data_IF_168187726999
#
_entry.id   IF_168187726999
#
_cell.length_a   1.000
_cell.length_b   1.000
_cell.length_c   1.000
_cell.angle_alpha   90.00
_cell.angle_beta   90.00
_cell.angle_gamma   90.00
#
_symmetry.space_group_name_H-M   'P 1'
#
loop_
_entity.id
_entity.type
_entity.pdbx_description
1 polymer ?
#
# COMPACT_ATOMS: atom_id res chain seq x y z
N UNK A 1 12.18 9.38 -3.82
CA UNK A 1 10.67 9.11 -4.17
C UNK A 1 9.47 9.16 -3.43
N UNK A 2 8.53 10.26 -3.35
CA UNK A 2 8.21 10.81 -2.73
C UNK A 2 6.80 9.94 -2.54
N UNK A 3 6.41 9.38 -0.99
CA UNK A 3 5.75 8.74 -0.72
C UNK A 3 4.04 8.91 -0.98
N UNK A 4 3.92 9.80 -0.89
CA UNK A 4 2.61 10.92 -1.26
C UNK A 4 2.15 10.46 -2.99
N UNK A 5 3.15 10.32 -4.07
CA UNK A 5 3.46 10.68 -5.18
C UNK A 5 3.49 8.60 -5.43
N UNK A 6 3.81 7.99 -4.67
CA UNK A 6 3.48 6.29 -4.39
C UNK A 6 2.22 5.91 -4.52
N UNK A 7 1.40 6.45 -3.84
CA UNK A 7 -0.24 6.27 -3.14
C UNK A 7 -1.04 7.24 -4.08
N UNK A 8 -0.82 8.54 -4.60
CA UNK A 8 -1.55 9.20 -5.83
C UNK A 8 -1.27 7.98 -7.00
N UNK A 9 -0.48 7.34 -7.44
CA UNK A 9 0.04 6.64 -8.78
C UNK A 9 -0.86 5.43 -8.63
N UNK A 10 -0.58 5.02 -6.55
CA UNK A 10 -1.51 3.69 -6.77
C UNK A 10 -3.28 3.97 -6.80
N UNK A 11 -3.24 4.89 -6.55
CA UNK A 11 -5.14 5.20 -6.48
C UNK A 11 -5.52 5.65 -8.03
N UNK A 12 -4.32 6.26 -8.75
CA UNK A 12 -4.56 6.47 -10.50
C UNK A 12 -4.62 5.21 -10.73
N UNK A 13 -3.96 4.32 -10.31
CA UNK A 13 -4.65 3.04 -11.14
C UNK A 13 -5.06 2.48 -11.08
N UNK A 14 -5.56 2.67 -9.82
CA UNK A 14 -7.15 1.95 -9.09
C UNK A 14 -8.15 2.15 -10.19
N UNK A 15 -8.52 3.71 -10.28
CA UNK A 15 -9.52 4.07 -11.01
C UNK A 15 -9.48 3.66 -12.19
N UNK A 16 -8.39 4.38 -12.59
CA UNK A 16 -8.12 3.55 -14.01
C UNK A 16 -8.30 2.18 -14.41
N UNK A 17 -8.30 1.11 -13.47
CA UNK A 17 -8.65 -0.42 -13.55
C UNK A 17 -10.33 -0.52 -13.46
N UNK A 18 -10.88 0.18 -12.54
CA UNK A 18 -12.05 0.31 -12.36
C UNK A 18 -12.86 0.99 -13.26
N UNK A 19 -12.60 2.26 -14.00
CA UNK A 19 -12.81 2.67 -15.32
C UNK A 19 -12.92 1.97 -16.65
N UNK A 20 -12.11 0.90 -17.06
CA UNK A 20 -11.53 0.15 -17.96
C UNK A 20 -12.72 -1.29 -17.70
N UNK A 21 -13.06 -1.41 -16.21
CA UNK A 21 -13.74 -2.57 -16.05
C UNK A 21 -15.26 -2.23 -16.37
N UNK A 22 -15.88 -1.00 -16.14
CA UNK A 22 -16.95 -0.80 -16.37
C UNK A 22 -17.31 -0.47 -18.02
N UNK A 23 -16.15 0.26 -18.80
CA UNK A 23 -16.25 0.41 -19.76
C UNK A 23 -16.40 -1.17 -20.74
N UNK A 24 -16.14 -2.54 -20.38
CA UNK A 24 -15.90 -3.60 -20.86
C UNK A 24 -16.62 -3.99 -20.73
N UNK A 25 -17.70 -4.28 -19.01
CA UNK A 25 -18.79 -4.61 -18.68
C UNK A 25 -19.92 -4.23 -20.13
N UNK A 26 -20.03 -2.83 -20.03
CA UNK A 26 -20.64 -1.78 -20.76
C UNK A 26 -20.71 -2.37 -22.06
N UNK A 27 -19.15 -2.56 -22.82
CA UNK A 27 -19.42 -3.29 -23.80
C UNK A 27 -20.07 -4.69 -23.88
N UNK A 28 -19.61 -5.38 -22.93
CA UNK A 28 -20.37 -6.86 -23.29
C UNK A 28 -21.58 -7.04 -23.18
N UNK A 29 -22.27 -6.31 -22.46
CA UNK A 29 -24.15 -6.09 -22.46
C UNK A 29 -24.39 -5.73 -23.59
N UNK A 30 -24.14 -4.86 -24.30
CA UNK A 30 -23.83 -4.10 -25.60
C UNK A 30 -23.81 -5.05 -26.69
N UNK A 31 -22.83 -5.80 -26.50
CA UNK A 31 -22.95 -7.27 -27.28
C UNK A 31 -23.82 -8.22 -26.99
N UNK A 32 -23.93 -8.54 -26.07
CA UNK A 32 -24.88 -9.87 -25.97
C UNK A 32 -26.62 -9.41 -26.21
N UNK A 33 -26.57 -8.13 -25.98
CA UNK A 33 -28.19 -7.70 -26.45
C UNK A 33 -28.18 -7.89 -28.03
N UNK A 34 -26.84 -7.36 -28.62
CA UNK A 34 -26.96 -7.45 -30.55
C UNK A 34 -26.77 -8.95 -30.63
N UNK A 35 -26.27 -9.99 -30.20
CA UNK A 35 -25.71 -10.99 -30.51
C UNK A 35 -27.18 -11.88 -30.69
N UNK A 36 -28.41 -11.59 -29.53
CA UNK A 36 -29.51 -11.75 -30.07
C UNK A 36 -30.19 -12.18 -31.26
N UNK A 37 -29.43 -11.13 -32.33
CA UNK A 37 -30.13 -10.63 -33.52
C UNK A 37 -29.09 -10.69 -34.20
N UNK A 38 -27.96 -11.58 -33.97
CA UNK A 38 -27.04 -11.77 -35.66
C UNK A 38 -25.37 -12.24 -35.42
N UNK A 39 -24.96 -13.03 -36.41
CA UNK A 39 -24.13 -14.14 -36.58
C UNK A 39 -22.70 -13.61 -36.24
N UNK A 40 -21.92 -14.50 -36.14
CA UNK A 40 -20.42 -15.16 -35.58
C UNK A 40 -19.30 -14.14 -35.95
N UNK A 41 -19.58 -12.71 -36.17
CA UNK A 41 -18.69 -11.22 -36.02
C UNK A 41 -18.90 -10.70 -34.66
N UNK A 42 -20.08 -10.91 -34.13
CA UNK A 42 -20.46 -10.19 -32.88
C UNK A 42 -20.02 -11.59 -31.88
N UNK A 43 -20.34 -12.54 -32.23
CA UNK A 43 -20.13 -13.45 -31.32
C UNK A 43 -18.38 -13.64 -31.05
N UNK A 44 -17.56 -12.88 -32.24
CA UNK A 44 -15.76 -13.06 -31.62
C UNK A 44 -16.08 -11.96 -31.15
N UNK A 45 -16.23 -10.97 -31.60
CA UNK A 45 -16.17 -9.48 -30.42
C UNK A 45 -16.39 -9.83 -29.19
N UNK A 46 -17.63 -10.65 -28.62
CA UNK A 46 -18.08 -10.90 -27.29
C UNK A 46 -17.46 -11.68 -26.57
N UNK A 47 -16.45 -12.61 -27.09
CA UNK A 47 -15.61 -13.44 -26.49
C UNK A 47 -14.33 -12.84 -26.74
N UNK A 48 -13.96 -11.79 -27.34
CA UNK A 48 -12.72 -10.98 -26.97
C UNK A 48 -12.75 -10.16 -26.01
N UNK A 49 -13.98 -9.55 -25.67
CA UNK A 49 -14.40 -8.51 -24.97
C UNK A 49 -14.33 -8.97 -23.54
N UNK A 50 -14.86 -10.29 -23.39
CA UNK A 50 -14.86 -11.36 -22.48
C UNK A 50 -13.61 -11.99 -21.48
N UNK A 51 -12.81 -12.00 -22.95
CA UNK A 51 -11.49 -12.45 -22.39
C UNK A 51 -10.66 -11.36 -22.26
N UNK A 52 -10.58 -10.11 -22.03
CA UNK A 52 -10.52 -8.60 -22.03
C UNK A 52 -10.65 -8.63 -20.44
N UNK A 53 -11.60 -8.68 -19.92
CA UNK A 53 -12.39 -8.52 -18.31
C UNK A 53 -12.08 -9.87 -18.09
N UNK A 54 -11.42 -10.76 -18.59
CA UNK A 54 -10.64 -11.94 -17.10
C UNK A 54 -9.61 -11.81 -16.63
N UNK A 55 -9.09 -11.44 -18.05
CA UNK A 55 -7.30 -10.70 -17.82
C UNK A 55 -7.26 -9.25 -17.11
N UNK A 56 -7.97 -8.28 -17.17
CA UNK A 56 -8.18 -7.08 -16.41
C UNK A 56 -6.67 -7.10 -15.37
N UNK A 57 -6.72 -8.07 -14.24
CA UNK A 57 -5.73 -7.87 -13.15
C UNK A 57 -4.73 -8.35 -13.93
N UNK A 58 -4.35 -8.46 -14.97
CA UNK A 58 -3.00 -8.70 -15.66
C UNK A 58 -2.73 -7.41 -16.11
N UNK A 59 -3.13 -6.45 -16.84
CA UNK A 59 -3.14 -5.09 -17.62
C UNK A 59 -2.83 -4.43 -16.22
N UNK A 60 -3.75 -4.14 -15.40
CA UNK A 60 -3.83 -3.28 -13.91
C UNK A 60 -2.78 -4.06 -12.90
N UNK A 61 -1.42 -4.88 -12.80
CA UNK A 61 -0.76 -5.24 -12.48
C UNK A 61 -0.55 -4.63 -10.41
N UNK A 62 -0.46 -3.35 -11.06
CA UNK A 62 -0.02 -2.21 -10.04
C UNK A 62 -1.28 -1.65 -9.16
N UNK A 63 -2.60 -1.86 -9.50
CA UNK A 63 -3.69 -1.89 -9.14
C UNK A 63 -4.37 -3.16 -8.27
N UNK A 64 -3.23 -4.46 -8.70
CA UNK A 64 -3.93 -5.70 -8.58
C UNK A 64 -3.37 -6.02 -6.77
N UNK A 65 -1.74 -5.79 -6.53
CA UNK A 65 -1.45 -5.76 -5.50
C UNK A 65 -1.15 -4.54 -4.84
N UNK A 66 -1.59 -3.74 -3.77
CA UNK A 66 -1.09 -2.93 -3.38
C UNK A 66 0.14 -3.03 -2.52
N UNK A 67 0.21 -3.98 -1.98
CA UNK A 67 1.76 -4.70 -1.01
C UNK A 67 2.65 -4.23 -1.79
N UNK A 68 3.10 -4.94 -2.85
CA UNK A 68 4.07 -4.98 -4.04
C UNK A 68 4.26 -3.34 -4.42
N UNK A 69 3.07 -2.86 -4.90
CA UNK A 69 2.87 -1.17 -5.38
C UNK A 69 3.42 -0.47 -4.16
N UNK A 70 2.94 -0.48 -3.11
CA UNK A 70 3.09 0.82 -1.95
C UNK A 70 3.44 0.28 -1.07
N UNK A 71 3.62 -0.88 -0.19
CA UNK A 71 3.89 -0.92 1.20
C UNK A 71 5.24 -1.33 1.11
N UNK A 72 5.82 -2.35 0.11
CA UNK A 72 6.80 -2.56 0.22
C UNK A 72 8.22 -1.79 -0.35
N UNK A 73 7.78 -0.79 -1.07
CA UNK A 73 8.29 0.62 -1.57
C UNK A 73 8.36 1.80 -0.29
N UNK A 74 7.19 1.40 0.24
CA UNK A 74 7.23 2.42 1.47
C UNK A 74 8.10 2.36 2.82
N UNK A 75 8.03 0.68 3.10
CA UNK A 75 8.95 0.00 3.59
C UNK A 75 10.26 0.23 3.64
N UNK A 76 10.68 -0.20 2.46
CA UNK A 76 12.58 0.14 1.46
C UNK A 76 12.51 1.86 2.15
N UNK A 77 11.85 2.93 1.49
CA UNK A 77 12.33 3.82 2.37
C UNK A 77 12.42 4.33 3.00
N UNK A 78 11.13 4.00 4.31
CA UNK A 78 11.57 3.97 5.83
C UNK A 78 12.85 3.51 6.46
N UNK A 79 12.83 2.31 5.97
CA UNK A 79 14.42 1.29 6.56
C UNK A 79 15.16 2.16 6.08
N UNK A 80 15.90 2.49 4.81
CA UNK A 80 16.68 3.18 4.39
C UNK A 80 17.28 4.71 5.15
N UNK A 81 15.76 5.62 5.70
CA UNK A 81 16.05 6.74 6.28
C UNK A 81 15.91 6.48 7.97
N UNK A 82 15.50 5.84 8.44
CA UNK A 82 15.96 5.14 9.74
C UNK A 82 17.18 3.84 10.15
N UNK A 83 17.61 3.33 8.65
CA UNK A 83 18.84 2.25 9.21
C UNK A 83 20.06 2.76 9.62
N UNK A 84 20.17 3.75 9.70
CA UNK A 84 21.56 4.16 10.87
C UNK A 84 21.11 3.85 11.93
N UNK A 85 20.15 4.40 12.80
CA UNK A 85 20.06 3.83 14.29
C UNK A 85 18.64 2.85 14.42
N UNK A 86 18.64 1.95 13.10
CA UNK A 86 17.26 0.76 13.83
C UNK A 86 17.71 -0.08 12.61
N UNK A 87 17.80 -1.20 13.07
CA UNK A 87 17.31 -2.60 12.18
C UNK A 87 15.75 -3.15 11.88
N UNK A 88 15.67 -3.46 11.17
CA UNK A 88 14.31 -3.47 10.57
C UNK A 88 14.08 -4.92 9.86
N UNK A 89 12.99 -5.52 9.95
CA UNK A 89 12.18 -6.34 8.96
C UNK A 89 10.79 -5.93 8.13
N UNK A 90 10.85 -6.56 7.24
CA UNK A 90 9.12 -6.46 6.83
C UNK A 90 8.41 -7.78 7.33
N UNK A 91 7.07 -7.51 7.95
CA UNK A 91 6.38 -8.19 8.47
C UNK A 91 5.18 -8.67 7.53
N UNK A 92 4.77 -9.77 6.68
CA UNK A 92 3.56 -9.45 6.01
C UNK A 92 2.48 -10.35 6.96
N UNK A 93 1.40 -9.50 6.70
CA UNK A 93 0.12 -10.17 7.73
C UNK A 93 -0.93 -10.25 6.85
N UNK A 94 -1.73 -10.86 7.50
CA UNK A 94 -3.32 -11.48 7.21
C UNK A 94 -4.08 -10.22 6.26
N UNK A 95 -3.85 -9.18 7.09
CA UNK A 95 -5.10 -7.92 6.76
C UNK A 95 -3.99 -6.30 6.61
N UNK A 96 -2.60 -6.52 7.39
CA UNK A 96 -1.63 -5.33 7.52
C UNK A 96 0.08 -6.46 7.21
N UNK A 97 0.32 -5.18 6.87
CA UNK A 97 1.87 -5.48 6.64
C UNK A 97 2.65 -4.37 7.59
N UNK A 98 3.90 -4.56 8.75
CA UNK A 98 4.46 -4.08 9.22
C UNK A 98 5.79 -3.99 8.84
N UNK A 99 6.42 -2.71 8.98
CA UNK A 99 7.93 -2.46 8.97
C UNK A 99 8.01 -2.28 10.69
N UNK A 100 8.84 -3.74 11.25
CA UNK A 100 9.23 -3.47 12.16
C UNK A 100 10.77 -3.31 12.96
N UNK A 101 10.95 -2.40 13.48
CA UNK A 101 12.51 -2.22 13.57
C UNK A 101 13.03 -1.55 15.08
N UNK A 102 14.03 -2.33 15.31
CA UNK A 102 14.49 -2.46 16.82
C UNK A 102 16.25 -1.42 16.72
N UNK A 103 15.54 -0.33 17.79
CA UNK A 103 17.09 0.36 18.10
C UNK A 103 18.25 -0.22 17.97
N UNK A 104 19.36 0.20 16.76
CA UNK A 104 20.93 -0.54 16.82
C UNK A 104 21.37 -0.54 18.15
N UNK A 105 21.65 -0.89 19.11
CA UNK A 105 22.59 -0.40 20.02
C UNK A 105 24.37 -0.13 20.34
N UNK A 106 24.41 -0.46 18.98
CA UNK A 106 26.43 -0.36 18.47
C UNK A 106 26.99 0.97 18.15
N UNK A 107 25.95 1.95 18.37
CA UNK A 107 26.11 3.34 17.92
C UNK A 107 25.84 4.51 18.75
N UNK A 108 25.56 4.48 19.88
CA UNK A 108 25.55 5.50 20.74
C UNK A 108 25.65 5.52 22.62
N UNK A 109 26.38 6.06 22.72
CA UNK A 109 26.75 5.58 24.61
C UNK A 109 25.25 6.74 25.19
N UNK A 110 24.05 7.30 24.41
CA UNK A 110 23.47 7.92 25.56
C UNK A 110 22.04 7.77 24.73
N UNK A 111 21.03 6.68 25.70
CA UNK A 111 19.88 6.53 24.73
C UNK A 111 18.88 7.62 25.11
N UNK A 112 18.97 8.18 23.61
CA UNK A 112 17.87 9.14 23.55
C UNK A 112 16.76 8.48 22.31
N UNK A 113 15.94 7.84 22.44
CA UNK A 113 14.92 7.56 21.68
C UNK A 113 14.13 6.18 22.19
N UNK A 114 13.02 5.54 21.16
CA UNK A 114 12.41 4.74 21.03
C UNK A 114 12.86 3.25 20.91
N UNK A 115 13.23 2.24 21.60
CA UNK A 115 13.87 1.26 21.50
C UNK A 115 13.23 0.24 20.58
N UNK A 116 11.99 0.20 20.35
CA UNK A 116 11.36 -0.05 18.52
C UNK A 116 10.06 1.00 18.24
N UNK A 117 10.32 0.45 17.13
CA UNK A 117 9.68 1.15 16.25
C UNK A 117 8.55 0.31 15.01
N UNK A 118 7.37 0.05 15.30
CA UNK A 118 6.30 -0.67 14.25
C UNK A 118 6.23 0.31 13.34
N UNK A 119 5.47 0.11 12.07
CA UNK A 119 4.65 1.24 11.14
C UNK A 119 4.18 0.18 10.35
N UNK A 120 3.03 0.38 10.81
CA UNK A 120 1.94 -0.97 9.59
C UNK A 120 1.38 -0.34 8.82
N UNK A 121 0.92 -1.04 7.81
CA UNK A 121 0.01 -0.84 6.57
C UNK A 121 -0.92 -1.30 6.15
N UNK A 122 -2.48 -1.09 6.18
CA UNK A 122 -3.41 -1.82 5.75
C UNK A 122 -4.43 -0.83 4.60
N UNK A 123 -5.08 -1.49 3.95
CA UNK A 123 -5.89 -1.40 2.42
C UNK A 123 -7.31 -0.78 3.27
N UNK A 124 -7.33 -0.11 3.19
CA UNK A 124 -9.20 0.28 3.61
C UNK A 124 -9.90 0.61 2.50
N UNK A 125 -10.17 -0.51 1.95
CA UNK A 125 -11.11 0.01 0.63
C UNK A 125 -10.78 0.94 -0.42
N UNK A 126 -11.74 1.21 -1.04
CA UNK A 126 -11.18 2.61 -2.09
C UNK A 126 -11.86 3.78 -2.05
N UNK A 127 -10.48 5.00 -1.95
CA UNK A 127 -9.62 4.92 -2.36
C UNK A 127 -8.46 4.16 -1.22
N UNK A 128 -7.60 3.98 -1.10
CA UNK A 128 -6.95 2.78 -0.29
C UNK A 128 -6.38 3.77 0.54
N UNK A 129 -6.95 4.44 1.66
CA UNK A 129 -6.27 4.48 3.00
C UNK A 129 -5.30 3.94 4.15
N UNK A 130 -4.33 4.44 3.96
CA UNK A 130 -3.37 3.88 4.64
C UNK A 130 -2.86 4.39 6.24
N UNK A 131 -3.54 3.26 7.38
CA UNK A 131 -3.57 4.01 8.72
C UNK A 131 -1.87 3.29 8.73
N UNK A 132 -1.39 4.40 8.97
CA UNK A 132 -0.30 4.34 10.03
C UNK A 132 -0.12 4.11 11.29
N UNK A 133 0.34 2.69 12.01
CA UNK A 133 0.01 2.24 13.78
C UNK A 133 1.81 2.31 13.68
N UNK A 134 1.92 3.46 14.61
CA UNK A 134 3.19 3.69 15.33
C UNK A 134 3.28 2.68 16.51
N UNK A 135 3.68 1.57 16.42
CA UNK A 135 3.87 1.17 17.94
C UNK A 135 5.50 1.67 18.57
N UNK A 136 5.35 2.16 20.19
CA UNK A 136 6.62 2.44 20.72
C UNK A 136 6.90 1.17 21.87
N UNK A 137 8.10 0.80 21.80
CA UNK A 137 8.36 -0.32 23.27
C UNK A 137 8.84 0.50 24.41
N UNK A 138 8.20 0.48 25.61
CA UNK A 138 8.24 0.95 26.58
C UNK A 138 9.63 0.27 27.24
N UNK A 139 10.38 1.19 27.91
CA UNK A 139 11.15 0.34 29.03
C UNK A 139 10.92 -1.36 29.66
N UNK A 140 9.97 -1.20 29.92
CA UNK A 140 9.32 -2.32 30.08
C UNK A 140 8.80 -3.42 29.29
N UNK A 141 9.04 -3.42 27.96
CA UNK A 141 8.93 -4.35 26.83
C UNK A 141 7.70 -4.26 26.51
N UNK A 142 6.32 -3.32 26.78
CA UNK A 142 5.25 -3.12 26.19
C UNK A 142 5.36 -2.48 25.46
N UNK A 143 4.24 -3.04 24.38
CA UNK A 143 4.04 -1.77 22.88
C UNK A 143 2.49 -1.01 22.91
N UNK A 144 2.59 0.19 22.85
CA UNK A 144 1.26 0.80 22.00
C UNK A 144 1.44 1.26 21.06
N UNK A 145 -0.11 0.83 20.68
CA UNK A 145 0.23 0.90 19.40
C UNK A 145 -0.73 2.56 19.03
N UNK A 146 -0.15 3.41 17.99
CA UNK A 146 -0.85 4.86 18.47
C UNK A 146 -1.16 4.70 16.99
N UNK A 147 -2.38 5.16 16.31
CA UNK A 147 -2.71 5.12 15.00
C UNK A 147 -2.48 6.85 14.34
N UNK A 148 -1.74 6.34 13.68
CA UNK A 148 -1.14 8.30 13.36
C UNK A 148 -2.15 7.98 11.95
N UNK A 149 -2.56 9.29 11.76
CA UNK A 149 -3.74 9.81 10.69
C UNK A 149 -2.78 9.31 9.04
N UNK A 150 -3.97 8.98 8.49
CA UNK A 150 -3.75 8.62 6.83
C UNK A 150 -3.22 9.99 6.00
N UNK A 151 -3.25 11.29 6.48
CA UNK A 151 -2.99 12.22 5.73
C UNK A 151 -1.28 12.71 5.84
N UNK A 152 -0.74 12.29 7.05
CA UNK A 152 0.58 12.38 8.11
C UNK A 152 1.77 12.18 7.00
N UNK A 153 2.39 13.27 6.68
CA UNK A 153 3.29 12.78 5.35
C UNK A 153 4.77 12.31 6.08
N UNK A 154 5.42 11.32 5.53
CA UNK A 154 6.33 10.38 5.83
C UNK A 154 7.56 11.38 6.64
N UNK A 155 8.08 12.52 6.12
CA UNK A 155 8.79 13.44 6.58
C UNK A 155 8.11 14.21 8.06
N UNK A 156 6.79 13.83 7.99
CA UNK A 156 6.32 13.82 9.75
C UNK A 156 6.15 12.95 10.51
N UNK A 157 5.98 11.38 9.92
CA UNK A 157 6.27 10.62 10.38
C UNK A 157 7.73 10.17 11.12
N UNK A 158 8.75 10.42 9.99
CA UNK A 158 10.38 10.37 10.26
C UNK A 158 10.68 11.48 11.45
N UNK A 159 9.87 12.59 11.05
CA UNK A 159 10.21 13.82 12.07
C UNK A 159 9.43 14.01 13.57
N UNK A 160 8.04 13.09 13.73
CA UNK A 160 7.11 12.80 14.78
C UNK A 160 8.29 11.51 15.75
N UNK A 161 8.73 10.69 15.15
CA UNK A 161 9.61 9.78 15.44
C UNK A 161 11.09 10.35 16.07
N UNK A 162 11.66 11.10 15.16
CA UNK A 162 12.69 11.34 16.07
C UNK A 162 12.30 13.16 17.39
N UNK A 163 11.21 13.06 16.62
CA UNK A 163 11.02 14.57 18.02
C UNK A 163 10.69 13.66 19.13
N UNK A 164 9.69 13.02 19.16
CA UNK A 164 9.06 11.92 20.24
C UNK A 164 10.28 11.00 20.71
N UNK A 165 11.45 10.63 19.99
CA UNK A 165 12.82 10.24 20.80
C UNK A 165 13.77 11.25 21.60
N UNK A 166 13.56 12.72 21.52
CA UNK A 166 14.33 13.52 21.81
C UNK A 166 13.54 13.80 23.63
N UNK A 167 12.21 13.68 23.24
CA UNK A 167 11.54 13.99 24.89
C UNK A 167 11.62 12.17 25.80
#
# INVERSE_FOLDING_TARGET
MNFTLLISRFNESVERRTSHELQLDSQISRLESASKASGGRIESRLSLAKHRRQNLHREHRGAADWRSAVAIPAFNILSKELGRSYIGAIVQGDVADSLRMVFNRSNSSEEQGPKAIAISMRSTGTPLTLAILKAVGTESGDWHEEEVSADTRIAELAACTIEKARL
#
